data_IF_185924717570
#
_entry.id   IF_185924717570
#
_cell.length_a   1.000
_cell.length_b   1.000
_cell.length_c   1.000
_cell.angle_alpha   90.00
_cell.angle_beta   90.00
_cell.angle_gamma   90.00
#
_symmetry.space_group_name_H-M   'P 1'
#
loop_
_entity.id
_entity.type
_entity.pdbx_description
1 polymer ?
#
# COMPACT_ATOMS: atom_id res chain seq x y z
N UNK A 1 -2.21 19.26 -2.96
CA UNK A 1 -2.37 18.63 -1.65
C UNK A 1 -3.71 18.29 -1.20
N UNK A 2 -3.97 16.69 -2.25
CA UNK A 2 -5.54 16.45 -1.61
C UNK A 2 -4.98 15.01 -0.52
N UNK A 3 -5.84 14.72 0.34
CA UNK A 3 -6.26 13.32 0.95
C UNK A 3 -6.99 12.76 0.30
N UNK A 4 -6.72 10.78 0.01
CA UNK A 4 -7.46 10.02 -0.14
C UNK A 4 -7.23 8.91 0.66
N UNK A 5 -8.29 8.91 1.69
CA UNK A 5 -8.49 7.95 2.94
C UNK A 5 -9.61 6.64 1.97
N UNK A 6 -9.19 5.72 1.91
CA UNK A 6 -9.60 4.40 2.34
C UNK A 6 -9.90 3.50 3.32
N UNK A 7 -11.22 3.46 3.77
CA UNK A 7 -11.39 2.90 5.10
C UNK A 7 -12.33 1.55 4.78
N UNK A 8 -11.97 0.34 4.82
CA UNK A 8 -12.72 -0.89 4.63
C UNK A 8 -12.95 -1.32 5.83
N UNK A 9 -14.20 -1.85 6.28
CA UNK A 9 -14.13 -2.23 7.80
C UNK A 9 -14.03 -4.22 8.21
N UNK A 10 -14.38 -4.60 7.32
CA UNK A 10 -14.00 -6.20 7.53
C UNK A 10 -14.10 -6.85 5.63
N UNK A 11 -12.87 -7.80 5.55
CA UNK A 11 -13.06 -8.34 4.89
C UNK A 11 -12.57 -9.72 5.38
N UNK A 12 -13.15 -10.97 4.61
CA UNK A 12 -13.15 -12.32 4.53
C UNK A 12 -13.09 -13.13 3.25
N UNK A 13 -11.85 -13.67 3.01
CA UNK A 13 -11.17 -14.30 2.21
C UNK A 13 -11.08 -13.70 0.75
N UNK A 14 -10.83 -12.17 0.53
CA UNK A 14 -11.37 -11.46 -0.56
C UNK A 14 -9.81 -10.71 -0.81
N UNK A 15 -9.61 -10.05 -1.99
CA UNK A 15 -8.03 -10.14 -2.56
C UNK A 15 -8.57 -8.07 -2.02
N UNK A 16 -8.24 -7.35 -1.85
CA UNK A 16 -8.23 -5.93 -2.16
C UNK A 16 -7.06 -5.25 -2.58
N UNK A 17 -7.48 -4.66 -3.96
CA UNK A 17 -6.34 -4.11 -4.83
C UNK A 17 -6.70 -2.81 -4.55
N UNK A 18 -5.21 -1.95 -4.65
CA UNK A 18 -5.48 -0.29 -4.60
C UNK A 18 -4.47 0.39 -5.55
N UNK A 19 -4.55 0.57 -6.50
CA UNK A 19 -3.89 1.03 -7.85
C UNK A 19 -4.16 2.09 -8.35
N UNK A 20 -3.47 3.34 -7.29
CA UNK A 20 -3.64 4.41 -7.61
C UNK A 20 -2.69 4.79 -8.87
N UNK A 21 -2.85 5.85 -9.90
CA UNK A 21 -2.03 5.83 -10.85
C UNK A 21 -0.97 7.38 -10.73
N UNK A 22 -1.82 8.52 -10.26
CA UNK A 22 -0.70 9.84 -9.96
C UNK A 22 -0.67 10.32 -8.73
N UNK A 23 0.11 10.53 -8.54
CA UNK A 23 -0.24 11.35 -6.96
C UNK A 23 0.75 12.35 -6.83
N UNK A 24 0.84 13.35 -6.60
CA UNK A 24 1.48 14.17 -6.94
C UNK A 24 1.35 15.54 -5.61
N UNK A 25 2.18 15.36 -4.87
CA UNK A 25 2.35 16.54 -3.16
C UNK A 25 0.50 15.99 -2.46
N UNK A 26 0.49 14.66 -2.77
CA UNK A 26 -0.69 13.94 -1.99
C UNK A 26 -0.74 12.80 -0.81
N UNK A 27 -1.38 13.00 -0.33
CA UNK A 27 -1.71 11.42 0.98
C UNK A 27 -2.49 10.67 0.58
N UNK A 28 -1.94 9.46 0.78
CA UNK A 28 -2.74 8.27 0.77
C UNK A 28 -2.83 7.55 1.61
N UNK A 29 -3.87 7.52 2.73
CA UNK A 29 -3.86 6.61 3.41
C UNK A 29 -5.41 5.56 3.55
N UNK A 30 -4.74 4.16 3.85
CA UNK A 30 -5.51 3.05 3.80
C UNK A 30 -5.33 1.94 4.95
N UNK A 31 -6.31 2.23 5.62
CA UNK A 31 -6.90 1.41 7.20
C UNK A 31 -7.82 0.37 7.26
N UNK A 32 -7.51 -0.45 6.49
CA UNK A 32 -7.83 -2.01 6.95
C UNK A 32 -8.53 -2.25 8.54
N UNK A 33 -9.88 -2.39 8.71
CA UNK A 33 -10.35 -2.78 10.32
C UNK A 33 -10.11 -3.85 11.16
N UNK A 34 -10.10 -4.90 9.60
CA UNK A 34 -10.01 -6.54 9.85
C UNK A 34 -10.10 -7.40 8.56
N UNK A 35 -8.96 -7.68 8.58
CA UNK A 35 -8.88 -8.58 7.17
C UNK A 35 -8.38 -9.95 7.90
N UNK A 36 -9.18 -11.25 7.02
CA UNK A 36 -9.18 -12.37 7.55
C UNK A 36 -8.65 -13.54 6.58
N UNK A 37 -7.50 -13.77 6.11
CA UNK A 37 -7.34 -15.13 5.21
C UNK A 37 -7.81 -14.14 3.57
N UNK A 38 -7.47 -12.95 4.12
CA UNK A 38 -7.21 -12.00 2.79
C UNK A 38 -5.82 -11.72 2.31
N UNK A 39 -6.17 -11.08 0.92
CA UNK A 39 -4.49 -9.93 0.46
C UNK A 39 -5.13 -8.63 0.20
N UNK A 40 -4.13 -7.77 0.98
CA UNK A 40 -4.31 -6.52 0.50
C UNK A 40 -3.04 -5.99 -0.04
N UNK A 41 -3.09 -5.49 -1.22
CA UNK A 41 -2.04 -5.00 -2.47
C UNK A 41 -2.43 -4.39 -2.64
N UNK A 42 -0.87 -3.07 -2.65
CA UNK A 42 -1.02 -1.79 -2.96
C UNK A 42 -0.05 -1.37 -3.86
N UNK A 43 -0.43 -0.71 -5.38
CA UNK A 43 0.32 -1.04 -5.93
C UNK A 43 0.34 0.82 -6.93
N UNK A 44 0.75 2.05 -6.06
CA UNK A 44 1.44 2.93 -6.81
C UNK A 44 2.20 2.76 -7.87
N UNK A 45 1.73 3.74 -8.94
CA UNK A 45 2.49 3.95 -9.90
C UNK A 45 3.61 4.87 -10.53
N UNK A 46 3.10 6.12 -9.96
CA UNK A 46 4.24 7.24 -10.35
C UNK A 46 3.40 8.17 -8.57
N UNK A 47 4.32 8.02 -7.45
CA UNK A 47 4.69 8.68 -6.47
C UNK A 47 5.50 10.16 -6.74
N UNK A 48 5.38 11.81 -6.57
CA UNK A 48 5.97 12.74 -6.32
C UNK A 48 5.68 13.50 -5.30
N UNK A 49 6.71 13.55 -4.13
CA UNK A 49 6.56 14.32 -3.00
C UNK A 49 5.25 13.99 -2.19
N UNK A 50 4.30 12.69 -2.62
CA UNK A 50 3.67 11.96 -1.54
C UNK A 50 4.00 11.37 -0.17
N UNK A 51 3.15 10.99 0.23
CA UNK A 51 2.81 10.28 1.27
C UNK A 51 1.63 8.90 1.50
N UNK A 52 2.23 7.89 1.30
CA UNK A 52 1.31 6.76 1.59
C UNK A 52 1.62 6.29 2.87
N UNK A 53 0.21 6.14 3.42
CA UNK A 53 0.32 5.79 5.15
C UNK A 53 -0.73 4.34 5.13
N UNK A 54 0.03 3.02 5.55
CA UNK A 54 -1.11 1.68 5.59
C UNK A 54 -1.32 1.24 7.05
N UNK A 55 -2.44 1.67 7.17
CA UNK A 55 -2.65 1.09 9.07
C UNK A 55 -3.60 0.24 9.31
N UNK A 56 -3.00 -1.11 9.08
CA UNK A 56 -4.58 -2.30 9.33
C UNK A 56 -4.58 -2.19 11.00
N UNK A 57 -5.48 -2.46 11.38
CA UNK A 57 -5.65 -2.97 13.17
C UNK A 57 -6.49 -3.91 13.16
N UNK A 58 -5.85 -5.07 12.29
CA UNK A 58 -6.29 -6.80 12.47
C UNK A 58 -5.47 -7.36 11.50
N UNK A 59 -4.71 -7.94 11.35
CA UNK A 59 -4.38 -9.11 10.47
C UNK A 59 -4.53 -10.04 11.06
N UNK A 60 -5.38 -11.49 10.38
CA UNK A 60 -5.01 -13.04 10.85
C UNK A 60 -5.23 -13.79 9.26
N UNK A 61 -3.87 -14.60 9.32
CA UNK A 61 -3.59 -15.34 7.85
C UNK A 61 -3.38 -14.54 6.94
N UNK A 62 -3.13 -13.30 6.34
CA UNK A 62 -3.47 -12.22 5.78
C UNK A 62 -2.16 -11.95 4.86
N UNK A 63 -1.67 -11.73 3.78
CA UNK A 63 -0.27 -10.81 3.32
C UNK A 63 -1.13 -9.48 2.48
N UNK A 64 0.28 -8.77 2.81
CA UNK A 64 0.24 -7.18 2.64
C UNK A 64 1.17 -7.06 1.91
N UNK A 65 0.98 -6.90 0.10
CA UNK A 65 1.59 -6.45 -0.21
C UNK A 65 2.06 -4.67 -0.87
N UNK A 66 3.31 -4.10 -0.67
CA UNK A 66 3.18 -2.62 -1.07
C UNK A 66 3.99 -2.50 -2.29
N UNK A 67 3.85 -2.37 -3.73
CA UNK A 67 4.86 -2.29 -4.79
C UNK A 67 4.54 -0.89 -5.42
N UNK A 68 5.44 0.14 -5.24
CA UNK A 68 5.73 1.20 -5.74
C UNK A 68 6.21 1.26 -7.11
N UNK A 69 5.94 1.80 -8.54
CA UNK A 69 6.55 1.33 -9.68
C UNK A 69 7.75 2.85 -10.02
N UNK A 70 7.00 4.08 -9.65
CA UNK A 70 8.09 4.68 -9.59
C UNK A 70 7.92 6.29 -8.14
N UNK A 71 9.01 6.26 -7.09
CA UNK A 71 9.27 7.39 -6.19
C UNK A 71 10.17 8.18 -6.50
N UNK A 72 10.12 9.45 -6.15
CA UNK A 72 10.65 10.97 -5.96
C UNK A 72 10.16 11.39 -5.03
N UNK A 73 11.00 11.31 -3.82
CA UNK A 73 11.16 12.16 -2.51
C UNK A 73 9.75 11.79 -1.99
N UNK A 74 9.46 10.76 -1.71
CA UNK A 74 8.65 9.94 -1.53
C UNK A 74 8.23 9.22 0.41
N UNK A 75 7.36 8.89 0.52
CA UNK A 75 7.20 8.23 2.06
C UNK A 75 6.34 7.34 2.46
N UNK A 76 6.35 6.22 2.33
CA UNK A 76 5.67 4.83 2.67
C UNK A 76 5.90 4.56 4.08
N UNK A 77 5.04 4.32 4.79
CA UNK A 77 4.77 3.89 6.43
C UNK A 77 3.85 2.61 6.24
N UNK A 78 4.26 1.77 6.86
CA UNK A 78 3.21 0.72 7.01
C UNK A 78 3.07 0.34 8.43
N UNK A 79 1.98 0.73 9.17
CA UNK A 79 1.79 0.70 10.53
C UNK A 79 0.66 -1.06 11.33
N UNK A 80 1.23 -2.21 11.16
CA UNK A 80 0.12 -2.88 11.61
C UNK A 80 -0.16 -2.93 13.13
N UNK A 81 -1.44 -2.64 13.87
CA UNK A 81 -1.61 -2.95 15.25
C UNK A 81 -1.77 -3.89 15.97
N UNK A 82 -2.26 -5.19 14.88
CA UNK A 82 -2.24 -6.47 15.53
C UNK A 82 -1.98 -7.59 14.45
N UNK A 83 -1.09 -8.11 14.90
CA UNK A 83 -0.58 -9.48 13.48
C UNK A 83 -0.81 -11.23 13.87
N UNK A 84 -1.52 -11.96 13.71
CA UNK A 84 -1.43 -13.16 13.56
C UNK A 84 -1.21 -14.09 12.16
N UNK A 85 0.17 -14.41 12.59
CA UNK A 85 0.05 -15.34 11.11
C UNK A 85 0.42 -15.24 9.60
N UNK A 86 0.87 -13.47 9.72
CA UNK A 86 0.78 -12.24 8.54
C UNK A 86 2.11 -12.80 7.50
N UNK A 87 1.88 -12.42 6.47
CA UNK A 87 3.51 -11.63 5.87
C UNK A 87 3.10 -10.57 5.10
N UNK A 88 4.25 -9.51 5.52
CA UNK A 88 4.10 -7.92 5.08
C UNK A 88 5.36 -7.59 4.00
N UNK A 89 4.97 -8.07 2.97
CA UNK A 89 5.93 -7.32 1.90
C UNK A 89 6.07 -6.12 1.37
N UNK A 90 7.29 -5.29 1.39
CA UNK A 90 7.29 -3.94 0.60
C UNK A 90 8.72 -3.99 -0.73
N UNK A 91 8.25 -3.96 -2.06
CA UNK A 91 9.33 -4.09 -2.44
C UNK A 91 9.44 -2.42 -3.69
N UNK A 92 10.09 -1.94 -3.59
CA UNK A 92 10.32 -1.00 -4.80
C UNK A 92 10.88 -1.38 -6.49
N UNK A 93 10.33 -1.47 -7.13
CA UNK A 93 10.24 -1.34 -8.52
C UNK A 93 10.53 0.04 -9.29
N UNK A 94 12.02 0.21 -9.25
CA UNK A 94 12.54 1.34 -9.49
C UNK A 94 13.17 1.16 -11.05
N UNK A 95 11.97 1.40 -12.01
CA UNK A 95 12.65 1.08 -13.56
C UNK A 95 13.55 2.43 -13.73
N UNK A 96 15.11 2.34 -13.09
CA UNK A 96 16.13 3.50 -13.30
C UNK A 96 17.12 1.88 -14.15
N UNK A 97 16.68 1.54 -15.15
CA UNK A 97 17.50 0.25 -16.39
C UNK A 97 16.47 0.08 -17.47
N UNK A 98 16.44 1.13 -18.28
CA UNK A 98 16.27 0.40 -19.93
C UNK A 98 16.38 2.02 -20.51
N UNK A 99 17.98 3.01 -20.49
CA UNK A 99 18.12 3.25 -22.06
C UNK A 99 18.77 1.78 -22.77
N UNK A 100 17.88 1.41 -23.60
CA UNK A 100 18.73 0.98 -24.73
C UNK A 100 19.92 2.08 -25.45
N UNK A 101 21.53 1.52 -25.30
CA UNK A 101 22.16 2.70 -26.14
C UNK A 101 21.67 1.82 -27.58
#
# INVERSE_FOLDING_TARGET
MHVLNVTPHRLIGDVLNVTPHRLIGDVLNVTPHRLIGDVLNVTPHRLIGDVLNVTPHRLIGDVLNVTPHRLIGDMLNVTPHRLIGDVLNSAQADRRQLVPL
#
